data_IF_961645815329
#
_entry.id   IF_961645815329
#
_cell.length_a   1.000
_cell.length_b   1.000
_cell.length_c   1.000
_cell.angle_alpha   90.00
_cell.angle_beta   90.00
_cell.angle_gamma   90.00
#
_symmetry.space_group_name_H-M   'P 1'
#
loop_
_entity.id
_entity.type
_entity.pdbx_description
1 polymer ?
#
# COMPACT_ATOMS: atom_id res chain seq x y z
N UNK A 1 -8.77 30.50 -3.41
CA UNK A 1 -8.81 30.09 -1.92
C UNK A 1 -7.58 29.42 -1.20
N UNK A 2 -6.72 29.82 -0.16
CA UNK A 2 -5.73 28.59 0.12
C UNK A 2 -6.96 27.26 1.00
N UNK A 3 -6.15 26.32 0.12
CA UNK A 3 -6.92 24.90 1.23
C UNK A 3 -6.03 25.10 2.68
N UNK A 4 -6.86 24.52 3.39
CA UNK A 4 -6.59 24.18 4.91
C UNK A 4 -6.72 22.31 5.24
N UNK A 5 -5.43 21.81 4.38
CA UNK A 5 -4.94 21.15 4.33
C UNK A 5 -4.91 20.09 5.77
N UNK A 6 -5.34 20.78 7.36
CA UNK A 6 -5.24 20.11 8.33
C UNK A 6 -6.58 19.94 8.44
N UNK A 7 -7.41 21.05 8.25
CA UNK A 7 -8.81 20.36 8.48
C UNK A 7 -9.03 19.62 7.15
N UNK A 8 -8.80 19.07 6.26
CA UNK A 8 -9.45 18.51 5.46
C UNK A 8 -8.91 16.66 5.89
N UNK A 9 -7.43 17.00 6.00
CA UNK A 9 -6.76 15.62 6.71
C UNK A 9 -7.87 15.00 8.21
N UNK A 10 -7.75 15.68 9.09
CA UNK A 10 -9.62 15.36 10.08
C UNK A 10 -10.35 15.16 9.36
N UNK A 11 -10.74 15.73 8.40
CA UNK A 11 -12.34 15.61 7.85
C UNK A 11 -12.27 13.93 6.79
N UNK A 12 -10.67 13.75 6.25
CA UNK A 12 -10.48 12.66 5.82
C UNK A 12 -10.44 11.02 6.49
N UNK A 13 -10.25 11.26 7.90
CA UNK A 13 -10.00 10.39 9.08
C UNK A 13 -11.41 10.26 9.69
N UNK A 14 -11.92 11.27 10.35
CA UNK A 14 -13.53 11.03 10.78
C UNK A 14 -14.38 10.75 10.04
N UNK A 15 -14.34 11.12 8.61
CA UNK A 15 -15.87 10.80 7.48
C UNK A 15 -15.80 10.25 6.49
N UNK A 16 -14.57 9.53 6.25
CA UNK A 16 -14.38 8.44 5.26
C UNK A 16 -13.69 7.84 5.78
N UNK A 17 -12.22 7.34 6.31
CA UNK A 17 -11.73 6.47 6.97
C UNK A 17 -12.54 5.43 7.81
N UNK A 18 -12.82 6.27 9.28
CA UNK A 18 -13.17 5.74 10.21
C UNK A 18 -14.56 5.23 10.49
N UNK A 19 -15.94 5.48 9.34
CA UNK A 19 -17.20 4.78 8.71
C UNK A 19 -17.10 3.61 8.41
N UNK A 20 -15.84 3.28 7.32
CA UNK A 20 -15.23 1.97 6.80
C UNK A 20 -14.72 1.29 7.88
N UNK A 21 -14.82 0.91 9.22
CA UNK A 21 -14.35 0.41 10.30
C UNK A 21 -12.70 0.47 10.34
N UNK A 22 -12.41 0.94 9.84
CA UNK A 22 -10.68 1.27 10.00
C UNK A 22 -10.63 2.12 11.77
N UNK A 23 -10.74 1.62 12.88
CA UNK A 23 -10.89 1.37 14.24
C UNK A 23 -9.87 1.76 14.94
N UNK A 24 -8.29 1.06 14.52
CA UNK A 24 -7.22 0.96 14.92
C UNK A 24 -6.59 2.66 14.96
N UNK A 25 -6.78 2.72 16.65
CA UNK A 25 -5.91 3.94 17.04
C UNK A 25 -4.59 5.03 16.24
N UNK A 26 -3.72 3.31 16.19
CA UNK A 26 -2.10 4.00 15.52
C UNK A 26 -2.75 3.81 14.19
N UNK A 27 -3.15 3.48 13.32
CA UNK A 27 -3.53 4.25 11.94
C UNK A 27 -4.19 4.54 11.88
N UNK A 28 -5.20 5.56 12.34
CA UNK A 28 -6.25 7.19 12.41
C UNK A 28 -4.83 7.47 12.88
N UNK A 29 -4.08 8.12 13.78
CA UNK A 29 -2.90 8.92 14.07
C UNK A 29 -2.25 9.01 13.00
N UNK A 30 -1.49 7.97 12.40
CA UNK A 30 -0.95 7.78 11.90
C UNK A 30 -1.58 8.57 9.87
N UNK A 31 -2.45 8.38 9.99
CA UNK A 31 -3.34 8.66 8.96
C UNK A 31 -4.05 10.27 8.74
N UNK A 32 -4.11 10.84 10.43
CA UNK A 32 -4.18 12.37 10.53
C UNK A 32 -3.01 13.13 10.72
N UNK A 33 -1.98 12.42 10.81
CA UNK A 33 -0.26 13.18 10.77
C UNK A 33 0.04 13.32 10.09
N UNK A 34 0.21 12.27 8.85
CA UNK A 34 1.20 11.99 7.82
C UNK A 34 0.51 13.20 6.98
N UNK A 35 1.39 13.83 6.19
CA UNK A 35 0.74 15.32 5.02
C UNK A 35 0.73 14.50 3.36
N UNK A 36 -0.15 13.35 3.21
CA UNK A 36 -0.63 13.01 2.31
C UNK A 36 -0.39 13.61 1.01
N UNK A 37 -1.07 15.30 1.00
CA UNK A 37 -0.99 16.47 0.25
C UNK A 37 0.52 16.13 -0.24
N UNK A 38 1.96 16.19 0.77
CA UNK A 38 2.82 16.07 0.08
C UNK A 38 3.49 15.19 -1.13
N UNK A 39 2.72 13.83 -1.18
CA UNK A 39 2.87 12.39 -1.66
C UNK A 39 2.14 12.86 -3.31
N UNK A 40 1.46 13.98 -3.83
CA UNK A 40 0.42 14.15 -4.55
C UNK A 40 1.14 15.05 -5.07
N UNK A 41 0.76 14.74 -6.67
CA UNK A 41 1.40 15.57 -7.67
C UNK A 41 0.94 16.67 -7.61
N UNK A 42 1.60 18.54 -8.24
CA UNK A 42 0.98 19.41 -8.02
C UNK A 42 -0.31 19.41 -8.15
N UNK A 43 -0.68 19.20 -9.09
CA UNK A 43 -1.93 19.21 -10.80
C UNK A 43 -2.77 18.84 -9.57
N UNK A 44 -2.85 17.32 -8.92
CA UNK A 44 -4.00 16.71 -8.29
C UNK A 44 -3.57 17.09 -6.44
N UNK A 45 -3.37 18.23 -6.01
CA UNK A 45 -2.47 18.23 -4.75
C UNK A 45 -4.11 18.44 -3.86
N UNK A 46 -5.06 19.55 -4.54
CA UNK A 46 -6.26 20.16 -3.35
C UNK A 46 -7.50 18.90 -3.86
N UNK A 47 -6.42 17.76 -4.28
CA UNK A 47 -7.68 15.98 -4.06
C UNK A 47 -6.80 15.15 -3.19
N UNK A 48 -5.99 15.81 -2.33
CA UNK A 48 -5.24 14.86 -2.07
C UNK A 48 -6.05 13.66 -0.88
N UNK A 49 -6.98 14.68 -0.18
CA UNK A 49 -7.83 14.27 0.49
C UNK A 49 -9.10 13.22 0.51
N UNK A 50 -9.36 13.55 -1.14
CA UNK A 50 -10.72 13.26 -1.50
C UNK A 50 -10.63 11.42 -1.58
N UNK A 51 -11.85 10.56 -0.91
CA UNK A 51 -11.82 9.20 -1.50
C UNK A 51 -11.90 8.83 -2.55
N UNK A 52 -10.46 9.27 -3.72
CA UNK A 52 -10.12 8.86 -5.15
C UNK A 52 -9.17 8.72 -5.27
N UNK A 53 -9.05 7.42 -6.14
CA UNK A 53 -7.99 7.43 -6.56
C UNK A 53 -7.26 8.26 -7.82
N UNK A 54 -5.70 8.44 -7.17
CA UNK A 54 -4.84 9.69 -7.70
C UNK A 54 -3.96 8.94 -8.90
N UNK A 55 -3.76 9.63 -9.84
CA UNK A 55 -2.88 9.01 -11.27
C UNK A 55 -1.56 9.29 -10.67
N UNK A 56 -0.57 8.36 -10.78
CA UNK A 56 0.53 8.56 -11.09
C UNK A 56 1.54 8.24 -12.33
N UNK A 57 0.41 8.11 -13.23
CA UNK A 57 1.52 7.73 -14.53
C UNK A 57 1.68 6.21 -14.77
N UNK A 58 1.91 5.89 -16.11
CA UNK A 58 2.30 4.45 -16.14
C UNK A 58 1.48 3.42 -16.25
N UNK A 59 -0.07 4.07 -16.33
CA UNK A 59 -1.13 3.34 -15.46
C UNK A 59 -1.75 2.95 -14.96
N UNK A 60 -0.50 4.01 -13.54
CA UNK A 60 -1.34 3.70 -12.30
C UNK A 60 -1.55 4.27 -11.27
N UNK A 61 -2.17 3.95 -9.92
CA UNK A 61 -2.98 4.97 -9.38
C UNK A 61 -2.50 4.82 -7.97
N UNK A 62 -2.45 6.07 -7.02
CA UNK A 62 -2.69 5.97 -5.37
C UNK A 62 -3.69 5.92 -4.77
N UNK A 63 -3.97 4.44 -4.46
CA UNK A 63 -4.71 4.03 -3.74
C UNK A 63 -6.03 5.38 -2.60
N UNK A 64 -7.43 4.86 -2.28
CA UNK A 64 -8.08 5.92 -2.34
C UNK A 64 -7.73 5.80 -0.63
N UNK A 65 -7.83 6.56 0.34
CA UNK A 65 -7.72 6.65 1.75
C UNK A 65 -8.16 5.57 2.60
N UNK A 66 -9.67 5.41 2.09
CA UNK A 66 -10.19 4.31 2.85
C UNK A 66 -9.75 2.71 2.41
N UNK A 67 -9.13 2.51 1.66
CA UNK A 67 -8.57 1.51 1.02
C UNK A 67 -6.83 1.53 1.89
N UNK A 68 -6.20 2.59 1.91
CA UNK A 68 -5.13 2.95 2.96
C UNK A 68 -5.37 2.17 4.06
N UNK A 69 -6.55 2.98 4.34
CA UNK A 69 -6.62 2.76 6.01
C UNK A 69 -6.56 1.14 6.61
N UNK A 70 -7.69 0.34 5.51
CA UNK A 70 -7.79 -0.77 5.54
C UNK A 70 -7.14 -1.68 5.77
N UNK A 71 -5.97 -1.71 4.32
CA UNK A 71 -4.77 -2.06 4.15
C UNK A 71 -3.99 -1.82 5.82
N UNK A 72 -3.53 -0.55 6.24
CA UNK A 72 -2.73 -0.62 7.24
C UNK A 72 -3.67 -1.43 8.54
N UNK A 73 -4.62 -1.38 8.79
CA UNK A 73 -5.66 -2.30 9.59
C UNK A 73 -5.50 -3.28 9.84
N UNK A 74 -5.57 -4.27 8.46
CA UNK A 74 -5.81 -5.28 8.48
C UNK A 74 -3.94 -5.79 8.93
N UNK A 75 -3.47 -5.47 7.99
CA UNK A 75 -1.84 -5.63 8.12
C UNK A 75 -1.27 -5.60 9.63
N UNK A 76 -1.68 -4.36 10.74
CA UNK A 76 -1.43 -4.68 11.47
C UNK A 76 0.02 -4.07 12.12
N UNK A 77 0.73 -3.57 11.39
CA UNK A 77 2.37 -3.38 11.65
C UNK A 77 2.61 -3.20 13.24
N UNK A 78 3.66 -3.71 13.99
CA UNK A 78 4.18 -3.55 14.85
C UNK A 78 5.11 -2.22 14.89
N UNK A 79 6.13 -1.91 15.59
CA UNK A 79 7.59 -1.25 16.02
C UNK A 79 8.35 -2.23 15.53
N UNK A 80 7.87 -3.42 15.97
CA UNK A 80 9.57 -3.96 15.85
C UNK A 80 9.80 -5.07 14.91
N UNK A 81 8.92 -5.00 13.59
CA UNK A 81 8.35 -5.56 12.48
C UNK A 81 9.25 -5.17 11.44
N UNK A 82 9.80 -6.07 10.25
CA UNK A 82 9.73 -5.90 9.07
C UNK A 82 8.77 -5.48 8.35
N UNK A 83 8.49 -4.79 7.05
CA UNK A 83 7.86 -4.75 6.17
C UNK A 83 8.44 -4.40 4.90
N UNK A 84 8.15 -5.56 4.05
CA UNK A 84 8.06 -5.76 2.47
C UNK A 84 6.76 -4.95 2.27
N UNK A 85 6.87 -3.69 1.37
CA UNK A 85 5.98 -3.28 0.10
C UNK A 85 6.35 -3.22 -1.31
N UNK A 86 5.59 -3.73 -1.88
CA UNK A 86 5.19 -4.46 -3.59
C UNK A 86 4.43 -3.02 -3.86
N UNK A 87 5.02 -2.28 -4.59
CA UNK A 87 4.44 -1.02 -5.26
C UNK A 87 4.62 0.08 -4.25
N UNK A 88 5.68 1.22 -4.45
CA UNK A 88 6.26 2.05 -3.99
C UNK A 88 5.09 3.50 -4.59
N UNK A 89 4.65 3.57 -5.60
CA UNK A 89 4.02 4.09 -5.86
C UNK A 89 4.31 6.08 -5.88
N UNK A 90 3.55 6.62 -5.01
CA UNK A 90 3.43 8.02 -4.33
C UNK A 90 4.56 7.73 -3.42
N UNK A 91 4.74 7.09 -2.30
CA UNK A 91 5.67 6.61 -1.17
C UNK A 91 4.47 6.96 -0.43
N UNK A 92 3.48 7.33 -0.32
CA UNK A 92 2.52 7.77 0.88
C UNK A 92 2.57 6.61 1.38
N UNK A 93 1.95 5.23 0.77
CA UNK A 93 1.89 4.08 1.88
C UNK A 93 2.93 4.18 2.83
N UNK A 94 4.27 3.35 1.89
CA UNK A 94 5.41 3.58 2.61
C UNK A 94 5.52 4.37 3.51
N UNK A 95 6.00 5.56 3.95
CA UNK A 95 5.88 7.00 4.91
C UNK A 95 4.71 6.02 5.80
N UNK A 96 3.42 6.09 5.96
CA UNK A 96 2.49 5.16 6.91
C UNK A 96 3.12 4.09 7.23
N UNK A 97 3.56 3.16 6.70
CA UNK A 97 4.27 1.35 6.84
C UNK A 97 5.92 2.23 7.60
N UNK A 98 6.14 2.60 7.36
CA UNK A 98 7.44 3.68 7.87
C UNK A 98 7.24 4.06 9.82
N UNK A 99 6.00 4.80 9.75
CA UNK A 99 5.71 4.81 10.78
C UNK A 99 5.10 4.27 11.90
N UNK A 100 4.79 3.05 11.30
CA UNK A 100 4.11 1.83 12.41
C UNK A 100 5.41 0.82 12.00
N UNK A 101 6.11 0.71 11.36
CA UNK A 101 7.24 -0.69 11.82
C UNK A 101 8.60 -0.34 11.96
N UNK A 102 9.47 -1.03 12.17
CA UNK A 102 10.95 -0.84 12.24
C UNK A 102 11.69 -0.47 11.21
N UNK A 103 11.32 -0.97 10.35
CA UNK A 103 12.31 -1.23 8.98
C UNK A 103 10.93 -1.30 7.55
N UNK A 104 11.25 -0.20 6.54
CA UNK A 104 10.39 -0.59 5.20
C UNK A 104 11.29 -0.86 4.24
N UNK A 105 11.27 -2.04 3.82
CA UNK A 105 12.06 -2.13 2.01
C UNK A 105 10.39 -2.07 1.08
N UNK A 106 10.82 -1.29 0.15
CA UNK A 106 9.86 -0.86 -0.87
C UNK A 106 10.02 -1.12 -1.90
N UNK A 107 9.35 -1.99 -2.98
CA UNK A 107 9.82 -2.40 -4.60
C UNK A 107 9.00 -1.52 -5.40
N UNK A 108 9.94 -0.86 -6.55
CA UNK A 108 9.11 -0.39 -7.07
C UNK A 108 9.63 -0.33 -8.90
N UNK A 109 8.67 -0.61 -9.80
CA UNK A 109 9.11 -1.04 -11.34
C UNK A 109 9.71 -0.15 -12.16
N UNK A 110 8.53 0.89 -11.86
CA UNK A 110 9.34 2.44 -12.46
C UNK A 110 9.86 2.93 -12.01
N UNK A 111 10.77 3.62 -12.37
CA UNK A 111 11.88 4.02 -11.91
C UNK A 111 11.63 5.74 -11.55
N UNK A 112 10.80 6.46 -12.23
CA UNK A 112 10.65 7.34 -11.98
C UNK A 112 9.82 7.97 -10.79
N UNK A 113 8.79 6.43 -10.72
CA UNK A 113 8.19 6.84 -9.57
C UNK A 113 8.94 6.36 -8.27
N UNK A 114 9.72 5.19 -8.45
CA UNK A 114 11.14 5.70 -7.09
C UNK A 114 11.97 6.78 -6.85
N UNK A 115 12.20 7.35 -7.89
CA UNK A 115 12.51 8.19 -7.56
C UNK A 115 11.62 9.33 -6.98
N UNK A 116 10.85 10.04 -7.43
CA UNK A 116 9.83 10.60 -6.70
C UNK A 116 9.43 10.56 -5.86
N UNK A 117 8.72 9.14 -5.11
CA UNK A 117 8.79 8.85 -3.57
C UNK A 117 10.05 8.98 -2.41
N UNK A 118 11.50 8.63 -3.24
CA UNK A 118 12.61 8.83 -2.38
C UNK A 118 12.73 10.03 -2.44
N UNK A 119 12.47 11.31 -3.23
CA UNK A 119 12.47 12.94 -3.26
C UNK A 119 11.47 13.79 -1.84
N UNK A 120 10.29 12.86 -2.05
CA UNK A 120 8.73 13.37 -1.43
C UNK A 120 9.24 12.75 0.18
N UNK A 121 9.74 11.41 0.58
CA UNK A 121 9.93 11.07 1.67
C UNK A 121 11.46 11.58 2.17
N UNK A 122 12.22 11.91 1.82
CA UNK A 122 13.43 12.98 2.13
C UNK A 122 12.83 14.44 2.29
N UNK A 123 12.29 14.81 1.98
CA UNK A 123 11.79 16.44 1.85
C UNK A 123 10.73 16.05 3.36
N UNK A 124 10.07 15.50 3.11
CA UNK A 124 9.47 15.38 4.55
C UNK A 124 9.55 14.38 5.82
N UNK A 125 11.36 14.24 5.90
CA UNK A 125 11.76 13.86 7.10
C UNK A 125 11.18 11.79 7.30
N UNK A 126 10.06 11.84 6.90
CA UNK A 126 9.66 10.19 6.72
C UNK A 126 10.45 9.31 5.98
N UNK A 127 11.95 9.17 5.51
CA UNK A 127 12.05 8.38 4.76
C UNK A 127 13.22 7.60 5.75
N UNK A 128 13.33 7.90 7.00
CA UNK A 128 14.59 7.71 7.59
C UNK A 128 15.20 5.85 7.66
N UNK A 129 13.77 5.27 7.73
CA UNK A 129 13.47 3.55 7.77
C UNK A 129 12.95 2.94 6.69
N UNK A 130 13.28 3.81 5.24
CA UNK A 130 12.73 3.32 4.17
C UNK A 130 13.76 3.11 3.24
N UNK A 131 13.86 2.11 2.75
CA UNK A 131 14.63 1.36 1.74
C UNK A 131 13.83 1.23 0.04
N UNK A 132 13.47 2.22 -0.76
CA UNK A 132 13.23 2.04 -1.96
C UNK A 132 14.05 1.41 -2.90
N UNK A 133 13.91 0.24 -3.63
CA UNK A 133 14.18 -0.41 -4.24
C UNK A 133 13.99 -1.21 -5.80
N UNK A 134 14.33 0.05 -7.12
CA UNK A 134 13.92 -0.28 -8.03
C UNK A 134 13.92 -1.36 -9.07
N UNK A 135 13.13 -2.57 -8.72
CA UNK A 135 13.26 -3.48 -9.09
C UNK A 135 11.73 -4.40 -9.17
N UNK A 136 11.73 -5.34 -10.48
CA UNK A 136 9.92 -5.96 -10.73
C UNK A 136 10.14 -6.98 -9.68
N UNK A 137 9.20 -7.02 -8.69
CA UNK A 137 9.02 -7.84 -7.69
C UNK A 137 8.63 -9.25 -8.14
N UNK A 138 8.02 -9.38 -9.38
CA UNK A 138 8.06 -10.65 -9.89
C UNK A 138 9.39 -11.58 -10.22
N UNK A 139 10.24 -10.44 -10.24
CA UNK A 139 11.32 -11.89 -10.50
C UNK A 139 12.87 -11.19 -9.84
N UNK A 140 12.49 -10.15 -8.68
CA UNK A 140 13.23 -9.92 -6.97
C UNK A 140 13.58 -11.01 -6.11
N UNK A 141 14.62 -11.49 -6.06
CA UNK A 141 15.22 -12.53 -5.57
C UNK A 141 15.74 -12.51 -4.15
N UNK A 142 15.52 -12.95 -2.84
CA UNK A 142 16.12 -12.32 -1.58
C UNK A 142 15.91 -13.48 -0.88
N UNK A 143 16.89 -13.78 0.09
CA UNK A 143 16.88 -14.48 1.46
C UNK A 143 16.32 -14.18 2.71
N UNK A 144 16.10 -12.81 2.51
CA UNK A 144 15.53 -11.72 3.59
C UNK A 144 14.13 -12.18 3.93
N UNK A 145 13.29 -12.50 5.22
CA UNK A 145 11.80 -12.53 5.64
C UNK A 145 11.65 -11.49 5.81
N UNK A 146 10.16 -11.74 6.00
CA UNK A 146 9.33 -10.29 6.61
C UNK A 146 8.17 -10.38 7.44
N UNK A 147 8.14 -9.80 8.45
CA UNK A 147 6.63 -9.77 8.93
C UNK A 147 5.61 -9.80 8.76
N UNK A 148 5.63 -8.87 7.57
CA UNK A 148 4.43 -7.73 7.07
C UNK A 148 4.64 -8.15 5.47
N UNK A 149 4.13 -8.16 4.81
CA UNK A 149 4.27 -7.97 2.75
C UNK A 149 2.79 -7.43 2.87
N UNK A 150 3.32 -6.25 2.07
CA UNK A 150 2.13 -5.00 1.66
C UNK A 150 2.00 -5.61 -0.22
N UNK A 151 1.42 -5.50 -0.65
CA UNK A 151 1.03 -5.78 -2.50
C UNK A 151 -0.23 -4.35 -2.43
N UNK A 152 0.46 -3.33 -2.72
CA UNK A 152 -0.68 -2.01 -3.21
C UNK A 152 -0.98 -1.85 -4.74
N UNK A 153 -1.33 -3.38 -5.28
CA UNK A 153 -1.51 -3.15 -6.72
C UNK A 153 -2.32 -4.66 -6.52
N UNK A 154 -2.84 -4.73 -7.87
CA UNK A 154 -3.73 -5.83 -7.84
C UNK A 154 -2.72 -7.21 -8.61
N UNK A 155 -3.18 -8.32 -8.01
CA UNK A 155 -2.78 -9.27 -8.88
C UNK A 155 -3.71 -10.84 -9.08
N UNK A 156 -3.56 -11.08 -10.77
CA UNK A 156 -4.29 -11.78 -11.04
C UNK A 156 -4.82 -13.32 -9.91
N UNK A 157 -3.44 -14.24 -9.55
CA UNK A 157 -3.40 -14.72 -8.62
C UNK A 157 -1.89 -14.48 -8.24
N UNK A 158 -2.30 -14.90 -6.48
CA UNK A 158 -1.33 -14.33 -5.85
C UNK A 158 0.36 -14.97 -5.61
N UNK A 159 1.27 -14.40 -6.52
CA UNK A 159 2.40 -15.07 -6.62
C UNK A 159 2.90 -16.04 -5.45
N UNK A 160 3.54 -17.20 -5.43
CA UNK A 160 3.72 -18.02 -4.48
C UNK A 160 4.76 -17.39 -3.74
N UNK A 161 6.20 -16.80 -4.63
CA UNK A 161 7.10 -16.11 -3.92
C UNK A 161 6.63 -14.96 -2.91
N UNK A 162 5.83 -14.41 -3.11
CA UNK A 162 5.12 -13.29 -2.25
C UNK A 162 5.14 -14.24 -0.78
N UNK A 163 4.31 -15.23 -0.84
CA UNK A 163 4.27 -16.02 0.56
C UNK A 163 5.64 -16.61 0.97
N UNK A 164 6.30 -16.89 0.24
CA UNK A 164 7.61 -17.51 0.46
C UNK A 164 8.85 -16.31 1.27
N UNK A 165 8.58 -15.07 1.28
CA UNK A 165 9.05 -13.88 1.84
C UNK A 165 8.90 -13.78 3.14
N UNK A 166 7.22 -14.16 3.63
CA UNK A 166 6.76 -14.51 5.04
C UNK A 166 7.58 -14.84 6.03
N UNK A 167 8.19 -14.53 7.20
CA UNK A 167 8.41 -15.22 8.49
C UNK A 167 7.23 -16.20 9.08
N UNK A 168 7.65 -17.20 9.64
CA UNK A 168 6.39 -17.65 10.26
C UNK A 168 5.76 -17.16 11.06
N UNK A 169 4.70 -16.69 11.32
CA UNK A 169 3.63 -15.82 12.14
C UNK A 169 3.17 -14.19 10.80
N UNK A 170 4.01 -14.25 10.01
CA UNK A 170 3.98 -13.06 8.85
C UNK A 170 2.31 -13.37 8.41
N UNK A 171 2.10 -11.68 7.80
CA UNK A 171 0.66 -11.54 7.24
C UNK A 171 1.09 -10.72 6.10
N UNK A 172 0.21 -11.11 4.72
CA UNK A 172 0.38 -10.44 3.04
C UNK A 172 -1.49 -9.49 3.21
N UNK A 173 -1.14 -8.82 2.57
CA UNK A 173 -2.39 -8.27 2.42
C UNK A 173 -2.09 -8.01 0.69
N UNK A 174 -2.96 -8.48 -0.34
CA UNK A 174 -2.99 -8.31 -1.37
C UNK A 174 -4.87 -8.24 -1.81
N UNK A 175 -5.22 -7.19 -3.06
CA UNK A 175 -5.89 -7.52 -3.66
C UNK A 175 -5.85 -8.29 -4.58
N UNK A 176 -6.61 -9.45 -5.42
CA UNK A 176 -6.43 -10.77 -6.59
C UNK A 176 -7.57 -10.32 -6.78
N UNK A 177 -7.92 -10.92 -8.51
CA UNK A 177 -9.25 -11.23 -8.94
C UNK A 177 -8.92 -10.59 -10.52
N UNK A 178 -9.98 -10.51 -10.59
CA UNK A 178 -10.52 -9.80 -12.55
C UNK A 178 -11.29 -8.73 -11.72
N UNK A 179 -10.91 -7.65 -12.87
CA UNK A 179 -11.68 -5.90 -12.74
C UNK A 179 -13.15 -6.56 -13.36
N UNK A 180 -14.15 -6.03 -13.02
CA UNK A 180 -13.93 -5.08 -11.77
C UNK A 180 -14.82 -4.93 -10.46
N UNK A 181 -14.66 -5.98 -10.42
CA UNK A 181 -14.83 -6.82 -8.82
C UNK A 181 -13.76 -7.58 -8.12
N UNK A 182 -12.48 -7.08 -7.83
CA UNK A 182 -11.27 -7.86 -6.96
C UNK A 182 -11.76 -8.24 -5.58
N UNK A 183 -10.78 -9.02 -4.78
CA UNK A 183 -10.67 -9.17 -3.16
C UNK A 183 -9.33 -8.91 -2.67
N UNK A 184 -10.02 -7.95 -1.84
CA UNK A 184 -8.85 -7.58 -0.68
C UNK A 184 -9.05 -8.97 0.28
N UNK A 185 -7.34 -9.60 0.54
CA UNK A 185 -7.38 -10.83 1.01
C UNK A 185 -6.05 -10.52 1.97
N UNK A 186 -6.06 -10.95 3.23
CA UNK A 186 -5.16 -11.50 4.14
C UNK A 186 -4.70 -12.52 4.46
N UNK A 187 -3.24 -12.96 3.95
CA UNK A 187 -3.21 -14.40 4.22
C UNK A 187 -1.98 -14.12 5.49
N UNK A 188 -2.18 -15.27 6.19
CA UNK A 188 -1.47 -15.62 7.20
C UNK A 188 -0.66 -17.27 7.27
N UNK A 189 0.98 -16.52 7.37
CA UNK A 189 2.08 -17.59 7.26
C UNK A 189 1.51 -18.43 8.76
N UNK A 190 0.14 -19.02 9.33
CA UNK A 190 0.41 -19.54 11.22
C UNK A 190 0.63 -21.14 10.76
N UNK A 191 1.07 -20.77 12.00
CA UNK A 191 1.96 -22.35 12.74
C UNK A 191 1.20 -23.55 12.26
N UNK A 192 -0.22 -23.84 12.10
CA UNK A 192 -1.26 -24.28 12.44
C UNK A 192 -1.53 -24.53 10.74
N UNK A 193 -0.75 -24.14 9.57
CA UNK A 193 -1.42 -23.72 8.36
C UNK A 193 -1.05 -22.23 8.01
N UNK A 194 -1.22 -22.33 6.37
CA UNK A 194 -1.39 -21.11 5.74
C UNK A 194 -2.84 -20.63 5.89
N UNK A 195 -3.59 -19.46 6.69
CA UNK A 195 -4.71 -18.85 6.27
C UNK A 195 -5.56 -18.03 5.42
N UNK A 196 -6.22 -17.57 4.54
CA UNK A 196 -6.51 -16.51 3.85
C UNK A 196 -8.15 -16.38 4.98
N UNK A 197 -7.83 -14.51 4.98
CA UNK A 197 -9.20 -13.73 5.31
C UNK A 197 -9.71 -12.65 4.25
N UNK A 198 -10.72 -13.12 3.68
CA UNK A 198 -11.84 -11.93 2.65
C UNK A 198 -11.86 -10.96 3.57
N UNK A 199 -11.12 -10.03 2.94
CA UNK A 199 -11.35 -8.54 3.89
C UNK A 199 -12.76 -7.57 3.11
N UNK A 200 -12.45 -7.05 1.76
CA UNK A 200 -13.33 -6.62 1.20
C UNK A 200 -13.73 -6.57 -0.11
N UNK A 201 -14.40 -6.20 -0.84
CA UNK A 201 -14.38 -5.63 -2.38
C UNK A 201 -13.88 -4.54 -2.83
N UNK A 202 -12.57 -4.35 -4.04
CA UNK A 202 -12.14 -3.60 -4.21
C UNK A 202 -11.60 -3.69 -5.97
N UNK A 203 -11.16 -2.68 -6.76
CA UNK A 203 -10.81 -2.69 -7.86
C UNK A 203 -9.42 -1.82 -7.57
N UNK A 204 -8.22 -2.18 -8.35
CA UNK A 204 -6.88 -1.37 -8.19
C UNK A 204 -6.54 -1.69 -9.36
N UNK A 205 -5.63 -1.09 -9.78
CA UNK A 205 -4.62 -1.47 -11.00
C UNK A 205 -3.88 -2.64 -10.71
N UNK A 206 -3.45 -3.37 -11.61
CA UNK A 206 -2.81 -4.88 -11.91
C UNK A 206 -1.15 -4.03 -11.65
N UNK A 207 -0.48 -4.74 -10.52
CA UNK A 207 0.86 -4.93 -10.44
C UNK A 207 1.41 -5.01 -11.96
N UNK A 208 2.49 -4.79 -12.58
CA UNK A 208 2.66 -5.11 -13.72
C UNK A 208 3.44 -6.39 -13.84
N UNK A 209 2.67 -7.10 -15.36
CA UNK A 209 2.97 -8.79 -15.40
C UNK A 209 2.27 -9.47 -14.86
N UNK A 210 1.47 -8.92 -13.69
CA UNK A 210 0.44 -9.60 -12.92
C UNK A 210 -1.07 -9.85 -13.37
N UNK A 211 -1.11 -9.05 -14.61
CA UNK A 211 -2.87 -9.05 -14.67
C UNK A 211 -3.05 -10.18 -15.47
N UNK A 212 -4.52 -10.57 -15.57
CA UNK A 212 -4.82 -12.32 -16.09
C UNK A 212 -4.58 -12.06 -17.29
N UNK A 213 -3.90 -13.82 -18.20
CA UNK A 213 -4.14 -13.32 -19.42
C UNK A 213 -5.11 -13.17 -20.28
N UNK A 214 -4.91 -12.29 -21.43
CA UNK A 214 -5.99 -12.01 -22.59
C UNK A 214 -7.02 -12.98 -22.66
N UNK A 215 -8.13 -12.96 -22.88
CA UNK A 215 -9.28 -14.10 -23.06
C UNK A 215 -9.90 -13.38 -24.64
N UNK A 216 -9.70 -14.21 -25.41
CA UNK A 216 -10.91 -14.16 -26.24
C UNK A 216 -12.03 -14.76 -25.94
N UNK A 217 -12.89 -13.92 -26.19
CA UNK A 217 -14.55 -14.00 -26.13
C UNK A 217 -14.78 -14.02 -27.47
N UNK A 218 -15.26 -15.03 -28.12
CA UNK A 218 -15.65 -15.35 -29.34
C UNK A 218 -17.43 -14.88 -29.58
#
# INVERSE_FOLDING_TARGET
MTINYTQARENMVEQQVRPWDVLDARVLETLATLPREAFVAESHRALAYADLELPLGHGQSMMKPVVEGRTLQALKPQAAEDVLEIGTGSGYLTACLGNLAREVVSLEIQPELAAAARARLDATGLGTNVRIENVDALTWDTDRRFDVVCVTAAVASVPARFLQWLRPGGRLFVVRGASPVMEAVLHVNDVNGPRIESLFETDLPYLVGAAPAPQFVF
#
